data_IF_220043202745
#
_entry.id   IF_220043202745
#
_cell.length_a   1.000
_cell.length_b   1.000
_cell.length_c   1.000
_cell.angle_alpha   90.00
_cell.angle_beta   90.00
_cell.angle_gamma   90.00
#
_symmetry.space_group_name_H-M   'P 1'
#
loop_
_entity.id
_entity.type
_entity.pdbx_description
1 polymer ?
#
# COMPACT_ATOMS: atom_id res chain seq x y z
N UNK A 1 -14.69 -16.67 6.68
CA UNK A 1 -15.40 -16.14 5.12
C UNK A 1 -14.82 -15.32 4.72
N UNK A 2 -14.29 -15.44 3.73
CA UNK A 2 -12.98 -15.39 2.51
C UNK A 2 -13.30 -14.58 1.30
N UNK A 3 -13.65 -12.87 1.29
CA UNK A 3 -13.95 -12.46 -0.10
C UNK A 3 -13.00 -11.25 0.04
N UNK A 4 -12.17 -10.96 -0.80
CA UNK A 4 -12.61 -10.80 -2.06
C UNK A 4 -11.23 -11.53 -3.00
N UNK A 5 -10.75 -11.60 -3.67
CA UNK A 5 -9.85 -11.39 -4.99
C UNK A 5 -10.18 -10.29 -5.45
N UNK A 6 -9.22 -9.49 -5.32
CA UNK A 6 -9.07 -8.26 -5.83
C UNK A 6 -8.74 -8.09 -7.54
N UNK A 7 -9.75 -7.94 -8.11
CA UNK A 7 -10.28 -7.99 -9.48
C UNK A 7 -9.50 -6.10 -10.04
N UNK A 8 -7.91 -6.81 -10.02
CA UNK A 8 -7.36 -5.70 -10.79
C UNK A 8 -8.23 -5.06 -12.26
N UNK A 9 -9.44 -4.84 -12.00
CA UNK A 9 -10.19 -4.53 -13.44
C UNK A 9 -9.18 -3.50 -13.94
N UNK A 10 -9.45 -3.18 -15.65
CA UNK A 10 -8.46 -2.67 -16.01
C UNK A 10 -8.95 -0.70 -15.82
N UNK A 11 -8.85 -0.31 -15.12
CA UNK A 11 -9.51 0.94 -14.46
C UNK A 11 -8.26 1.26 -13.15
N UNK A 12 -7.44 0.46 -13.29
CA UNK A 12 -6.28 0.88 -11.85
C UNK A 12 -6.45 1.22 -10.83
N UNK A 13 -7.63 0.24 -10.28
CA UNK A 13 -8.55 0.75 -9.02
C UNK A 13 -8.27 -0.62 -8.44
N UNK A 14 -7.22 -0.87 -6.96
CA UNK A 14 -7.42 -1.97 -6.35
C UNK A 14 -8.26 -1.89 -4.92
N UNK A 15 -9.49 -3.08 -4.55
CA UNK A 15 -9.88 -2.76 -3.57
C UNK A 15 -9.91 -4.45 -2.73
N UNK A 16 -9.93 -3.81 -1.48
CA UNK A 16 -9.82 -4.85 -0.48
C UNK A 16 -10.89 -4.55 0.13
N UNK A 17 -11.85 -5.22 0.79
CA UNK A 17 -12.98 -4.96 1.59
C UNK A 17 -13.25 -3.41 1.76
N UNK A 18 -13.68 -2.66 2.55
CA UNK A 18 -13.96 -1.22 2.72
C UNK A 18 -12.18 -0.58 1.90
N UNK A 19 -10.88 -0.76 1.64
CA UNK A 19 -10.31 0.18 1.11
C UNK A 19 -10.23 -0.31 -0.04
N UNK A 20 -10.57 1.32 -0.89
CA UNK A 20 -10.24 1.05 -2.61
C UNK A 20 -8.86 2.28 -2.53
N UNK A 21 -7.67 1.48 -3.60
CA UNK A 21 -6.99 2.79 -3.59
C UNK A 21 -6.99 2.58 -5.48
N UNK A 22 -7.20 3.82 -5.71
CA UNK A 22 -6.98 4.27 -7.02
C UNK A 22 -4.94 4.21 -7.19
N UNK A 23 -4.63 3.82 -8.10
CA UNK A 23 -3.19 3.29 -8.61
C UNK A 23 -2.64 4.60 -9.13
N UNK A 24 -3.50 5.56 -10.16
CA UNK A 24 -3.92 5.91 -11.37
C UNK A 24 -4.12 7.18 -10.51
N UNK A 25 -4.92 7.65 -10.05
CA UNK A 25 -5.02 9.01 -9.55
C UNK A 25 -4.28 9.01 -7.97
N UNK A 26 -3.90 8.25 -7.64
CA UNK A 26 -2.95 7.96 -6.25
C UNK A 26 -3.72 8.70 -4.98
N UNK A 27 -5.39 8.08 -5.12
CA UNK A 27 -6.23 8.77 -3.98
C UNK A 27 -6.22 7.08 -3.12
N UNK A 28 -6.83 7.22 -1.53
CA UNK A 28 -7.26 5.87 -1.05
C UNK A 28 -7.98 6.32 -0.45
N UNK A 29 -9.25 5.30 -0.17
CA UNK A 29 -10.46 5.80 0.38
C UNK A 29 -10.71 4.65 1.11
N UNK A 30 -11.33 4.78 2.27
CA UNK A 30 -11.55 3.83 3.21
C UNK A 30 -13.06 3.88 3.82
N UNK A 31 -13.94 3.31 3.66
CA UNK A 31 -15.35 3.25 4.19
C UNK A 31 -16.06 4.02 3.04
N UNK A 32 -15.70 4.41 1.72
CA UNK A 32 -16.02 5.83 1.16
C UNK A 32 -15.37 7.04 1.73
N UNK A 33 -14.33 7.50 2.29
CA UNK A 33 -13.94 8.65 2.96
C UNK A 33 -12.46 8.47 2.36
N UNK A 34 -12.28 10.26 1.65
CA UNK A 34 -10.82 10.15 0.82
C UNK A 34 -10.05 10.33 1.92
N UNK A 35 -8.95 9.10 2.25
CA UNK A 35 -7.70 9.55 3.34
C UNK A 35 -6.65 10.38 2.46
N UNK A 36 -6.35 11.69 3.18
CA UNK A 36 -5.15 12.24 2.92
C UNK A 36 -3.76 11.01 3.14
N UNK A 37 -3.52 10.37 2.87
CA UNK A 37 -1.88 9.56 2.95
C UNK A 37 -0.54 10.95 2.63
N UNK A 38 0.56 10.76 3.28
CA UNK A 38 1.73 11.22 3.40
C UNK A 38 2.37 10.36 1.76
N UNK A 39 3.31 10.93 0.94
CA UNK A 39 3.74 10.45 -0.13
C UNK A 39 4.40 9.20 0.12
N UNK A 40 5.14 8.80 2.07
CA UNK A 40 5.36 7.55 2.34
C UNK A 40 5.05 6.27 2.55
N UNK A 41 3.62 6.91 3.04
CA UNK A 41 2.51 5.82 3.82
C UNK A 41 1.67 5.20 2.26
N UNK A 42 1.66 6.57 1.05
CA UNK A 42 0.85 5.57 -0.08
C UNK A 42 1.73 4.82 -0.60
N UNK A 43 3.25 4.98 -0.81
CA UNK A 43 4.12 3.83 -1.41
C UNK A 43 4.26 2.65 -0.62
N UNK A 44 3.98 3.03 0.70
CA UNK A 44 3.67 1.43 1.39
C UNK A 44 2.59 0.27 1.32
N UNK A 45 1.92 1.82 1.13
CA UNK A 45 -0.12 1.07 0.95
C UNK A 45 -0.10 0.70 -0.83
N UNK A 46 0.41 1.04 -1.86
CA UNK A 46 1.26 1.02 -3.31
C UNK A 46 1.70 -0.82 -3.13
N UNK A 47 2.94 -0.74 -2.72
CA UNK A 47 3.63 -1.56 -2.10
C UNK A 47 2.81 -3.36 -2.02
N UNK A 48 2.22 -2.83 -0.62
CA UNK A 48 0.90 -4.12 -0.04
C UNK A 48 -0.06 -4.36 -0.71
N UNK A 49 -0.55 -3.35 -2.04
CA UNK A 49 -1.87 -3.76 -2.73
C UNK A 49 -1.39 -4.50 -3.90
N UNK A 50 0.38 -3.95 -4.24
CA UNK A 50 0.98 -4.73 -5.75
C UNK A 50 1.29 -6.49 -5.26
N UNK A 51 1.65 -6.51 -3.77
CA UNK A 51 1.83 -7.62 -3.62
C UNK A 51 0.63 -8.16 -2.50
N UNK A 52 -1.08 -7.93 -2.82
CA UNK A 52 -1.43 -8.29 -2.07
C UNK A 52 -2.16 -10.05 -1.82
N UNK A 53 -1.49 -10.55 -0.53
CA UNK A 53 -2.23 -11.99 -0.90
C UNK A 53 -0.48 -12.28 -0.67
N UNK A 54 0.27 -11.70 -0.33
CA UNK A 54 2.04 -12.56 0.14
C UNK A 54 1.88 -11.43 1.40
N UNK A 55 2.51 -12.40 2.18
CA UNK A 55 3.46 -11.96 3.36
C UNK A 55 4.50 -10.71 3.28
N UNK A 56 4.83 -9.95 3.50
CA UNK A 56 5.91 -9.14 3.25
C UNK A 56 6.68 -8.92 4.34
N UNK A 57 7.79 -9.05 4.28
CA UNK A 57 9.03 -8.78 5.30
C UNK A 57 9.41 -7.01 5.64
N UNK A 58 9.16 -6.52 7.45
CA UNK A 58 9.82 -5.54 7.34
C UNK A 58 10.83 -4.84 6.52
N UNK A 59 12.24 -6.10 6.63
CA UNK A 59 13.19 -5.46 5.78
C UNK A 59 12.66 -5.89 4.11
N UNK A 60 11.95 -6.36 3.07
CA UNK A 60 11.69 -6.01 2.11
C UNK A 60 10.69 -4.91 1.96
N UNK A 61 9.75 -4.55 2.63
CA UNK A 61 8.90 -2.93 2.55
C UNK A 61 10.51 -2.17 2.86
N UNK A 62 11.10 -1.92 3.40
CA UNK A 62 12.47 -1.12 3.87
C UNK A 62 13.23 -1.21 2.39
N UNK A 63 13.86 -2.42 1.93
CA UNK A 63 14.72 -1.74 0.31
C UNK A 63 13.81 -2.17 -0.28
N UNK A 64 12.44 -1.67 -0.56
CA UNK A 64 11.62 -1.53 -2.08
C UNK A 64 11.49 -0.10 -2.05
N UNK A 65 11.44 0.57 -0.65
CA UNK A 65 10.91 2.09 -0.48
C UNK A 65 12.15 2.93 -0.18
N UNK A 66 13.39 2.80 0.25
CA UNK A 66 14.18 2.87 0.84
C UNK A 66 15.77 2.78 0.39
N UNK A 67 15.64 1.94 -0.91
CA UNK A 67 16.54 1.35 -1.15
C UNK A 67 17.81 0.17 -0.63
N UNK A 68 18.76 -0.08 -0.90
CA UNK A 68 19.77 -1.41 -0.41
C UNK A 68 20.42 -0.39 0.43
N UNK A 69 20.60 1.02 0.36
CA UNK A 69 21.23 1.70 1.56
C UNK A 69 20.37 2.17 2.62
N UNK A 70 19.05 1.50 2.70
CA UNK A 70 18.47 1.85 4.09
C UNK A 70 18.61 0.88 4.93
N UNK A 71 20.01 0.76 5.57
CA UNK A 71 20.39 0.37 6.72
C UNK A 71 20.73 1.48 7.95
N UNK A 72 19.91 1.73 8.49
CA UNK A 72 20.00 2.65 9.48
C UNK A 72 19.12 3.19 10.35
N UNK A 73 18.13 3.58 9.99
CA UNK A 73 16.84 4.62 10.34
C UNK A 73 16.03 3.80 10.61
N UNK A 74 15.65 3.00 11.38
CA UNK A 74 14.49 2.75 12.64
C UNK A 74 13.79 3.73 12.97
N UNK A 75 13.22 5.10 12.42
CA UNK A 75 12.22 5.95 12.77
C UNK A 75 11.87 6.44 11.53
N UNK A 76 11.72 6.38 10.59
CA UNK A 76 11.00 6.47 9.52
C UNK A 76 9.64 6.17 9.72
N UNK A 77 8.85 5.29 10.46
CA UNK A 77 7.45 5.09 10.80
C UNK A 77 7.14 5.66 11.94
N UNK A 78 7.24 6.22 12.66
CA UNK A 78 6.12 6.76 14.07
C UNK A 78 5.61 7.52 13.48
N UNK A 79 4.32 7.17 13.28
CA UNK A 79 3.27 7.83 13.55
C UNK A 79 2.52 7.97 14.47
#
# INVERSE_FOLDING_TARGET
RTAAGGEVGRTGVYRCGDLEVDCVRRRVRINGEDIHLTQSEYRILSLLTRHAGKVLTYDFILRELWGPSAGGSNQILRV
#
